data_IF_888669257148
#
_entry.id   IF_888669257148
#
_cell.length_a   1.000
_cell.length_b   1.000
_cell.length_c   1.000
_cell.angle_alpha   90.00
_cell.angle_beta   90.00
_cell.angle_gamma   90.00
#
_symmetry.space_group_name_H-M   'P 1'
#
loop_
_entity.id
_entity.type
_entity.pdbx_description
1 polymer ?
#
# COMPACT_ATOMS: atom_id res chain seq x y z
N UNK A 1 28.44 4.00 -43.78
CA UNK A 1 28.23 2.62 -44.10
C UNK A 1 26.89 2.42 -45.43
N UNK A 2 27.48 1.63 -45.97
CA UNK A 2 26.49 1.07 -47.01
C UNK A 2 26.23 -0.60 -46.93
N UNK A 3 25.41 -1.19 -46.90
CA UNK A 3 25.32 -2.38 -46.16
C UNK A 3 25.06 -3.21 -44.94
N UNK A 4 24.47 -4.14 -44.76
CA UNK A 4 23.78 -4.58 -43.32
C UNK A 4 25.27 -4.66 -42.03
N UNK A 5 26.31 -4.80 -42.71
CA UNK A 5 27.26 -5.77 -41.94
C UNK A 5 27.73 -4.03 -41.50
N UNK A 6 28.33 -3.11 -42.54
CA UNK A 6 28.67 -1.77 -42.06
C UNK A 6 28.35 -1.10 -41.39
N UNK A 7 26.31 -1.10 -41.30
CA UNK A 7 25.16 -0.62 -40.50
C UNK A 7 25.38 -1.02 -39.05
N UNK A 8 25.88 -2.18 -38.56
CA UNK A 8 25.83 -2.95 -37.32
C UNK A 8 27.10 -2.77 -36.94
N UNK A 9 28.17 -2.28 -37.70
CA UNK A 9 29.67 -2.48 -37.50
C UNK A 9 29.70 -0.57 -36.80
N UNK A 10 28.64 0.34 -37.50
CA UNK A 10 28.80 1.42 -37.20
C UNK A 10 27.97 1.66 -35.70
N UNK A 11 26.57 1.02 -36.15
CA UNK A 11 25.84 0.98 -34.85
C UNK A 11 26.74 0.80 -33.30
N UNK A 12 27.73 -0.37 -33.46
CA UNK A 12 28.22 -0.69 -32.30
C UNK A 12 29.64 0.13 -32.40
N UNK A 13 29.88 0.79 -32.80
CA UNK A 13 30.97 1.97 -32.67
C UNK A 13 30.64 3.15 -32.01
N UNK A 14 29.56 3.33 -32.07
CA UNK A 14 28.58 4.34 -31.86
C UNK A 14 28.48 4.04 -30.33
N UNK A 15 27.39 2.55 -29.93
CA UNK A 15 27.28 2.71 -28.73
C UNK A 15 28.41 2.28 -27.63
N UNK A 16 29.47 2.23 -28.49
CA UNK A 16 30.66 2.11 -27.80
C UNK A 16 31.08 3.15 -27.02
N UNK A 17 31.12 4.24 -27.88
CA UNK A 17 31.40 5.65 -28.06
C UNK A 17 30.52 6.35 -26.64
N UNK A 18 29.56 5.36 -26.50
CA UNK A 18 28.75 6.84 -25.67
C UNK A 18 28.81 5.82 -24.81
N UNK A 19 29.01 4.83 -24.55
CA UNK A 19 29.42 3.83 -23.50
C UNK A 19 30.42 4.07 -22.57
N UNK A 20 30.81 5.15 -23.13
CA UNK A 20 32.40 4.87 -22.77
C UNK A 20 33.58 4.31 -23.37
N UNK A 21 33.67 3.03 -24.17
CA UNK A 21 34.49 2.30 -24.26
C UNK A 21 35.48 2.36 -25.74
N UNK A 22 36.74 2.39 -25.39
CA UNK A 22 37.08 2.89 -26.61
C UNK A 22 37.42 1.92 -27.78
N UNK A 23 37.40 2.16 -28.97
CA UNK A 23 36.86 1.46 -29.74
C UNK A 23 38.29 1.75 -31.29
N UNK A 24 38.66 0.30 -31.73
CA UNK A 24 39.75 0.50 -32.89
C UNK A 24 39.09 0.11 -33.93
N UNK A 25 39.23 1.19 -34.71
CA UNK A 25 38.99 1.13 -36.10
C UNK A 25 40.48 1.54 -37.38
N UNK A 26 40.13 0.36 -38.38
CA UNK A 26 41.28 0.78 -39.69
C UNK A 26 40.99 1.85 -40.71
N UNK A 27 41.42 2.78 -40.81
CA UNK A 27 41.66 3.67 -42.12
C UNK A 27 42.55 2.92 -43.18
N UNK A 28 41.77 2.38 -44.55
CA UNK A 28 42.79 1.98 -45.47
C UNK A 28 42.04 3.00 -46.85
N UNK A 29 43.33 3.03 -47.60
CA UNK A 29 43.62 4.08 -48.68
C UNK A 29 42.88 3.14 -49.53
N UNK A 30 42.12 3.42 -50.99
CA UNK A 30 41.88 2.70 -51.77
C UNK A 30 42.70 3.66 -53.05
N UNK A 31 41.98 3.12 -54.30
CA UNK A 31 42.82 3.53 -55.48
C UNK A 31 41.50 5.08 -56.06
N UNK A 32 40.38 5.41 -55.33
CA UNK A 32 39.49 6.38 -55.81
C UNK A 32 40.16 7.20 -54.09
N UNK A 33 40.75 7.12 -53.13
CA UNK A 33 41.11 8.12 -52.01
C UNK A 33 41.38 9.55 -52.14
N UNK A 34 42.04 9.98 -53.63
CA UNK A 34 42.29 11.20 -53.89
C UNK A 34 41.79 10.93 -56.24
N UNK A 35 41.61 12.46 -56.15
CA UNK A 35 41.59 12.28 -57.68
C UNK A 35 43.01 12.75 -58.20
N UNK A 36 43.82 13.46 -57.39
CA UNK A 36 45.33 13.36 -58.03
C UNK A 36 45.89 12.00 -58.31
N UNK A 37 45.90 12.30 -59.77
CA UNK A 37 47.21 10.90 -60.04
C UNK A 37 48.01 10.21 -59.48
N UNK A 38 49.33 11.33 -59.76
CA UNK A 38 50.55 10.95 -58.64
C UNK A 38 50.56 11.04 -57.01
N UNK A 39 49.15 10.76 -56.27
CA UNK A 39 49.00 10.43 -55.11
C UNK A 39 48.53 8.97 -55.21
N UNK A 40 47.63 8.76 -56.21
CA UNK A 40 46.69 7.59 -55.95
C UNK A 40 46.79 6.41 -55.47
N UNK A 41 48.82 5.85 -56.03
CA UNK A 41 49.06 4.88 -55.61
C UNK A 41 49.47 4.96 -53.73
N UNK A 42 50.57 5.77 -53.87
CA UNK A 42 50.76 6.15 -52.74
C UNK A 42 49.95 6.20 -51.24
N UNK A 43 48.36 6.63 -51.57
CA UNK A 43 47.24 7.09 -50.77
C UNK A 43 46.19 5.12 -50.88
N UNK A 44 46.77 4.79 -52.07
CA UNK A 44 45.89 3.39 -51.52
C UNK A 44 47.25 2.53 -50.93
N UNK A 45 47.92 2.03 -50.52
CA UNK A 45 49.08 2.04 -49.61
C UNK A 45 48.57 2.01 -48.25
N UNK A 46 47.80 3.30 -47.76
CA UNK A 46 47.09 3.26 -46.13
C UNK A 46 46.71 1.94 -46.25
N UNK A 47 47.03 1.94 -44.46
CA UNK A 47 46.76 0.62 -43.30
C UNK A 47 46.86 1.26 -42.84
N UNK A 48 46.16 1.90 -41.54
CA UNK A 48 46.06 2.50 -40.38
C UNK A 48 45.44 2.30 -39.39
N UNK A 49 45.65 1.55 -38.29
CA UNK A 49 44.64 1.21 -37.07
C UNK A 49 44.44 2.74 -36.25
N UNK A 50 43.93 2.65 -35.95
CA UNK A 50 43.52 4.42 -35.20
C UNK A 50 42.24 3.85 -34.17
N UNK A 51 42.61 4.06 -33.23
CA UNK A 51 41.54 4.32 -31.64
C UNK A 51 40.21 5.54 -31.27
N UNK A 52 39.41 5.38 -31.68
CA UNK A 52 38.54 6.29 -31.02
C UNK A 52 38.50 6.28 -29.69
N UNK A 53 38.41 7.75 -29.43
CA UNK A 53 38.59 7.49 -27.57
C UNK A 53 37.28 7.69 -27.20
N UNK A 54 36.89 7.05 -26.14
CA UNK A 54 35.53 7.03 -25.54
C UNK A 54 34.72 8.64 -25.43
N UNK A 55 33.61 8.26 -25.20
CA UNK A 55 32.79 9.89 -24.78
C UNK A 55 33.35 9.48 -22.85
N UNK A 56 33.36 10.58 -22.27
CA UNK A 56 33.76 10.73 -20.75
C UNK A 56 32.52 11.80 -20.44
N UNK A 57 31.96 11.64 -20.81
CA UNK A 57 30.65 12.48 -20.55
C UNK A 57 29.11 11.54 -20.37
N UNK A 58 28.28 11.73 -19.49
CA UNK A 58 26.90 11.43 -19.87
C UNK A 58 26.01 11.73 -20.54
N UNK A 59 25.45 11.29 -21.52
CA UNK A 59 24.54 11.59 -22.54
C UNK A 59 23.36 11.65 -21.88
N UNK A 60 22.66 11.36 -20.86
CA UNK A 60 21.32 11.39 -19.59
C UNK A 60 22.36 12.13 -18.57
N UNK A 61 22.49 13.66 -18.41
CA UNK A 61 22.91 13.95 -17.25
C UNK A 61 22.09 13.84 -16.03
N UNK A 62 20.23 14.08 -16.15
CA UNK A 62 19.45 13.77 -14.89
C UNK A 62 18.35 13.19 -15.20
N UNK A 63 17.67 13.17 -14.39
CA UNK A 63 16.37 12.23 -14.66
C UNK A 63 15.21 13.19 -13.54
N UNK A 64 14.03 12.99 -13.83
CA UNK A 64 13.22 14.02 -13.20
C UNK A 64 11.97 12.99 -12.96
N UNK A 65 11.74 11.98 -11.94
CA UNK A 65 10.47 11.49 -11.78
C UNK A 65 9.31 12.48 -10.57
N UNK A 66 7.99 12.17 -11.12
CA UNK A 66 6.59 12.52 -10.31
C UNK A 66 5.77 11.17 -10.23
N UNK A 67 5.69 10.80 -8.98
CA UNK A 67 4.72 10.29 -8.79
C UNK A 67 3.11 11.01 -8.60
N UNK A 68 2.22 10.49 -9.61
CA UNK A 68 0.64 10.82 -9.34
C UNK A 68 0.06 10.31 -7.83
N UNK A 69 -1.00 10.92 -7.88
CA UNK A 69 -1.54 10.20 -6.69
C UNK A 69 -2.14 9.00 -7.16
N UNK A 70 -2.62 9.32 -7.99
CA UNK A 70 -3.61 7.35 -8.55
C UNK A 70 -2.93 6.64 -9.16
N UNK A 71 -1.27 6.68 -8.30
CA UNK A 71 -0.09 6.01 -8.98
C UNK A 71 -0.45 3.89 -8.29
N UNK A 72 -1.32 4.18 -7.32
CA UNK A 72 -1.91 2.70 -6.74
C UNK A 72 -2.72 1.98 -8.01
N UNK A 73 -3.19 2.82 -8.93
CA UNK A 73 -4.02 2.45 -9.56
C UNK A 73 -3.71 2.06 -11.19
N UNK A 74 -2.50 3.05 -11.41
CA UNK A 74 -2.10 3.23 -12.89
C UNK A 74 -1.22 2.27 -13.08
N UNK A 75 0.03 2.69 -12.22
CA UNK A 75 1.18 1.88 -12.27
C UNK A 75 1.85 3.01 -12.77
N UNK A 76 1.57 4.45 -13.55
CA UNK A 76 2.25 4.82 -14.16
C UNK A 76 2.93 6.43 -14.02
N UNK A 77 4.27 7.09 -13.32
CA UNK A 77 5.03 7.95 -13.39
C UNK A 77 4.79 8.72 -14.49
N UNK A 78 5.24 9.67 -13.87
CA UNK A 78 5.86 10.92 -14.86
C UNK A 78 7.44 11.13 -14.97
N UNK A 79 7.94 11.00 -16.14
CA UNK A 79 9.14 10.66 -16.12
C UNK A 79 10.39 11.80 -17.06
N UNK A 80 11.03 12.76 -16.73
CA UNK A 80 11.53 13.86 -17.73
C UNK A 80 13.52 13.70 -17.84
N UNK A 81 13.86 13.67 -18.56
CA UNK A 81 15.19 13.79 -18.63
C UNK A 81 16.02 14.82 -19.30
N UNK A 82 17.22 15.09 -19.36
CA UNK A 82 17.78 16.20 -19.40
C UNK A 82 18.98 15.36 -20.61
N UNK A 83 19.02 15.46 -21.61
CA UNK A 83 19.54 15.04 -22.62
C UNK A 83 20.58 15.68 -23.26
N UNK A 84 21.94 15.62 -22.93
CA UNK A 84 23.05 16.21 -23.54
C UNK A 84 23.33 15.44 -24.86
N UNK A 85 23.60 16.57 -26.23
CA UNK A 85 24.01 16.26 -27.67
C UNK A 85 25.77 16.22 -27.46
N UNK A 86 26.39 15.31 -27.53
CA UNK A 86 27.74 15.39 -27.48
C UNK A 86 28.34 15.65 -28.87
N UNK A 87 27.84 15.57 -29.88
CA UNK A 87 27.72 15.99 -31.34
C UNK A 87 27.31 16.79 -32.00
N UNK A 88 28.20 17.24 -33.25
CA UNK A 88 27.29 18.44 -33.73
C UNK A 88 26.34 18.83 -34.91
N UNK A 89 26.01 17.19 -34.92
CA UNK A 89 25.02 17.00 -36.03
C UNK A 89 23.62 17.30 -34.56
N UNK A 90 22.64 17.30 -34.88
CA UNK A 90 21.03 17.08 -34.75
C UNK A 90 20.77 15.43 -34.16
N UNK A 91 20.60 15.10 -32.69
CA UNK A 91 19.75 13.88 -32.57
C UNK A 91 18.41 14.45 -32.15
N UNK A 92 17.55 13.34 -32.74
CA UNK A 92 16.24 13.00 -32.47
C UNK A 92 15.89 12.00 -31.88
N UNK A 93 15.47 12.06 -31.09
CA UNK A 93 15.18 10.22 -30.45
C UNK A 93 13.47 10.15 -31.10
N UNK A 94 13.66 9.23 -31.37
CA UNK A 94 12.41 8.64 -32.18
C UNK A 94 11.50 7.70 -31.35
N UNK A 95 12.01 6.81 -31.06
CA UNK A 95 11.38 5.36 -30.18
C UNK A 95 12.18 5.25 -28.29
N UNK A 96 11.97 5.11 -27.65
CA UNK A 96 12.85 5.07 -26.11
C UNK A 96 12.30 3.89 -25.61
N UNK A 97 13.35 2.71 -25.37
CA UNK A 97 12.97 1.72 -24.39
C UNK A 97 13.77 1.57 -23.09
N UNK A 98 13.29 2.07 -21.90
CA UNK A 98 14.60 2.21 -21.20
C UNK A 98 14.14 1.79 -19.85
N UNK A 99 15.02 1.12 -19.33
CA UNK A 99 14.47 0.39 -18.06
C UNK A 99 15.38 1.38 -16.52
N UNK A 100 15.33 1.29 -15.77
CA UNK A 100 15.86 2.03 -14.63
C UNK A 100 15.47 1.13 -13.72
N UNK A 101 17.11 1.01 -12.84
CA UNK A 101 16.81 0.05 -11.59
C UNK A 101 17.88 0.46 -10.68
N UNK A 102 17.60 0.33 -9.67
CA UNK A 102 19.00 0.37 -8.51
C UNK A 102 19.32 -0.42 -7.57
N UNK A 103 21.27 -0.80 -8.21
CA UNK A 103 21.57 -1.45 -7.31
C UNK A 103 21.09 -3.21 -8.22
N UNK A 104 20.47 -3.11 -9.03
CA UNK A 104 20.01 -4.18 -10.06
C UNK A 104 18.62 -4.47 -9.36
N UNK A 105 18.12 -3.39 -8.41
CA UNK A 105 16.55 -3.86 -8.40
C UNK A 105 15.32 -3.10 -9.75
N UNK A 106 15.15 -3.60 -10.45
CA UNK A 106 13.96 -2.91 -11.26
C UNK A 106 13.21 -1.94 -10.85
N UNK A 107 13.07 -1.13 -11.41
CA UNK A 107 12.00 0.03 -10.51
C UNK A 107 10.99 0.46 -11.26
N UNK A 108 11.14 0.57 -13.25
CA UNK A 108 9.98 0.77 -14.03
C UNK A 108 10.86 1.00 -15.38
N UNK A 109 10.01 1.44 -16.25
CA UNK A 109 10.53 1.31 -17.58
C UNK A 109 9.24 2.00 -18.13
N UNK A 110 10.17 2.95 -19.18
CA UNK A 110 9.46 3.77 -20.25
C UNK A 110 9.64 2.76 -21.67
N UNK A 111 8.46 2.74 -22.64
CA UNK A 111 8.40 2.33 -23.70
C UNK A 111 7.96 3.11 -24.15
N UNK A 112 8.11 4.02 -25.13
CA UNK A 112 7.52 5.13 -25.71
C UNK A 112 8.00 5.45 -27.33
N UNK A 113 6.53 5.17 -28.42
CA UNK A 113 7.06 5.58 -30.12
C UNK A 113 6.90 7.19 -30.12
N UNK A 114 8.49 7.82 -30.05
CA UNK A 114 8.22 9.60 -30.10
C UNK A 114 8.27 9.63 -31.55
N UNK A 115 7.82 8.75 -32.33
CA UNK A 115 8.34 9.16 -34.42
C UNK A 115 7.27 10.37 -34.66
N UNK A 116 6.21 10.84 -33.83
CA UNK A 116 5.06 11.66 -34.07
C UNK A 116 5.20 12.58 -33.56
N UNK A 117 6.20 12.58 -32.81
CA UNK A 117 7.10 14.05 -31.89
C UNK A 117 8.23 13.79 -31.59
N UNK A 118 9.45 13.51 -32.03
CA UNK A 118 10.36 13.37 -31.45
C UNK A 118 11.14 14.20 -30.71
N UNK A 119 12.25 13.70 -29.87
CA UNK A 119 12.71 14.82 -28.71
C UNK A 119 14.07 14.82 -29.47
N UNK A 120 13.99 16.42 -29.96
CA UNK A 120 15.25 16.82 -30.40
C UNK A 120 16.11 17.39 -29.57
N UNK A 121 17.62 16.99 -29.82
CA UNK A 121 18.93 17.71 -29.00
C UNK A 121 19.46 18.56 -30.39
N UNK A 122 19.60 19.52 -30.59
CA UNK A 122 20.41 20.01 -31.59
C UNK A 122 21.81 20.33 -30.86
N UNK A 123 23.06 20.24 -32.01
CA UNK A 123 24.62 19.85 -31.97
C UNK A 123 24.98 20.68 -30.95
N UNK A 124 25.72 19.90 -29.80
CA UNK A 124 26.39 20.48 -28.30
C UNK A 124 25.49 21.09 -27.79
N UNK A 125 24.15 21.10 -27.50
CA UNK A 125 23.69 21.40 -26.22
C UNK A 125 22.73 20.07 -25.79
N UNK A 126 22.02 20.48 -24.47
CA UNK A 126 21.88 20.05 -23.36
C UNK A 126 20.19 20.33 -23.60
N UNK A 127 19.21 19.60 -23.67
CA UNK A 127 17.68 19.39 -23.72
C UNK A 127 17.32 19.57 -22.63
N UNK A 128 15.88 19.52 -21.93
CA UNK A 128 14.67 18.64 -21.13
C UNK A 128 14.08 18.33 -22.28
N UNK A 129 13.60 17.07 -21.70
CA UNK A 129 12.74 16.54 -22.57
C UNK A 129 11.35 16.35 -21.77
N UNK A 130 10.73 16.09 -22.93
CA UNK A 130 8.86 16.30 -22.54
C UNK A 130 8.82 15.34 -21.15
N UNK A 131 7.68 15.29 -20.24
CA UNK A 131 7.53 14.33 -19.99
C UNK A 131 6.98 13.07 -20.45
N UNK A 132 7.16 11.72 -20.33
CA UNK A 132 7.37 10.67 -20.82
C UNK A 132 6.22 9.99 -19.60
N UNK A 133 5.68 9.00 -19.89
CA UNK A 133 5.27 7.72 -18.87
C UNK A 133 6.11 6.58 -18.64
N UNK A 134 6.27 6.54 -17.37
CA UNK A 134 7.21 5.37 -17.35
C UNK A 134 6.27 4.58 -16.15
N UNK A 135 5.94 3.08 -16.52
CA UNK A 135 5.27 2.10 -15.73
C UNK A 135 6.39 1.92 -14.53
N UNK A 136 5.92 2.29 -13.08
CA UNK A 136 6.59 1.85 -12.09
C UNK A 136 6.35 0.52 -11.50
N UNK A 137 7.38 -0.68 -11.21
CA UNK A 137 7.26 -1.38 -10.20
C UNK A 137 7.08 -1.20 -8.79
N UNK A 138 5.41 -1.56 -8.63
CA UNK A 138 4.61 -1.45 -7.48
C UNK A 138 4.90 -2.66 -6.71
N UNK A 139 4.97 -3.87 -6.99
CA UNK A 139 5.40 -4.97 -5.97
C UNK A 139 6.20 -4.62 -4.98
N UNK A 140 5.13 -4.93 -3.59
CA UNK A 140 5.52 -4.32 -1.81
C UNK A 140 7.36 -5.19 -1.80
N UNK A 141 7.16 -6.00 -2.12
CA UNK A 141 8.91 -7.13 -2.03
C UNK A 141 9.80 -6.12 -2.62
N UNK A 142 9.58 -5.82 -3.93
CA UNK A 142 10.66 -4.64 -4.72
C UNK A 142 10.91 -3.35 -4.23
N UNK A 143 9.53 -2.85 -3.86
CA UNK A 143 9.83 -1.58 -3.23
C UNK A 143 10.77 -1.41 -1.90
N UNK A 144 10.61 -2.70 -0.76
CA UNK A 144 10.80 -2.70 0.08
C UNK A 144 12.53 -3.06 0.09
N UNK A 145 12.96 -3.95 -0.73
CA UNK A 145 14.28 -4.10 -1.19
C UNK A 145 14.79 -2.79 -1.71
N UNK A 146 14.49 -1.96 -2.43
CA UNK A 146 14.76 -0.99 -3.00
C UNK A 146 15.02 -0.29 -1.87
N UNK A 147 13.94 0.14 -0.97
CA UNK A 147 13.99 1.06 0.35
C UNK A 147 15.05 0.92 1.11
N UNK A 148 15.24 -0.81 1.96
CA UNK A 148 15.96 -1.00 2.08
C UNK A 148 17.46 -0.50 2.15
N UNK A 149 18.07 -0.72 0.94
CA UNK A 149 18.98 -0.69 0.59
C UNK A 149 19.62 0.82 0.19
N UNK A 150 18.92 1.50 -0.14
CA UNK A 150 18.71 3.08 -0.46
C UNK A 150 19.38 3.57 1.04
N UNK A 151 18.29 2.78 2.09
CA UNK A 151 18.51 3.47 3.92
C UNK A 151 19.85 2.81 3.71
N UNK A 152 20.53 1.78 3.55
CA UNK A 152 21.84 1.32 4.09
C UNK A 152 22.60 2.34 3.03
N UNK A 153 22.62 2.96 2.08
CA UNK A 153 23.29 3.64 1.42
C UNK A 153 23.26 4.68 1.72
N UNK A 154 22.63 5.60 2.14
CA UNK A 154 22.47 6.91 2.47
C UNK A 154 23.10 7.11 4.39
N UNK A 155 22.85 5.85 5.38
CA UNK A 155 23.03 5.80 6.41
C UNK A 155 21.30 6.10 7.22
N UNK A 156 20.37 6.29 5.92
CA UNK A 156 18.61 6.64 6.95
C UNK A 156 18.45 5.38 7.77
N UNK A 157 17.84 5.97 9.40
CA UNK A 157 17.18 4.96 9.98
C UNK A 157 16.08 5.17 9.04
N UNK A 158 15.59 3.38 9.90
CA UNK A 158 14.38 2.95 8.92
C UNK A 158 13.23 3.07 10.28
N UNK A 159 14.17 2.72 11.73
CA UNK A 159 12.87 3.02 12.85
C UNK A 159 12.15 1.98 12.59
N UNK A 160 10.93 1.99 13.15
CA UNK A 160 10.12 0.95 13.17
C UNK A 160 9.30 0.43 11.93
N UNK A 161 9.90 1.07 10.58
CA UNK A 161 9.77 0.18 9.67
C UNK A 161 10.60 -0.93 9.27
N UNK A 162 11.61 -0.85 9.70
CA UNK A 162 12.53 -1.86 9.53
C UNK A 162 11.71 -3.42 9.58
N UNK A 163 11.25 -3.45 11.14
CA UNK A 163 10.75 -4.77 11.57
C UNK A 163 9.76 -5.09 10.81
N UNK A 164 8.73 -3.97 10.35
CA UNK A 164 7.52 -4.26 9.34
C UNK A 164 7.72 -5.00 8.11
N UNK A 165 8.94 -4.18 7.72
CA UNK A 165 9.79 -4.42 6.30
C UNK A 165 9.52 -6.45 6.22
N UNK A 166 10.84 -7.21 7.16
CA UNK A 166 11.20 -8.03 7.44
C UNK A 166 9.60 -8.59 7.48
N UNK A 167 8.79 -8.44 8.03
CA UNK A 167 7.73 -9.47 8.17
C UNK A 167 6.99 -9.22 7.01
N UNK A 168 6.80 -8.74 6.17
CA UNK A 168 6.14 -7.86 5.15
C UNK A 168 7.29 -8.98 3.86
N UNK A 169 8.30 -8.92 4.11
CA UNK A 169 9.05 -9.92 3.09
C UNK A 169 9.14 -11.38 3.34
N UNK A 170 8.83 -11.73 4.90
CA UNK A 170 8.54 -13.14 4.92
C UNK A 170 7.10 -13.49 4.79
N UNK A 171 6.09 -12.80 4.17
CA UNK A 171 4.82 -13.04 3.64
C UNK A 171 5.13 -14.01 2.41
N UNK A 172 4.39 -15.06 2.10
CA UNK A 172 4.19 -15.88 0.82
C UNK A 172 3.33 -14.96 -0.33
N UNK A 173 2.42 -14.26 0.21
CA UNK A 173 1.68 -13.29 -0.75
C UNK A 173 1.50 -12.40 -0.06
N UNK A 174 1.43 -11.04 -0.97
CA UNK A 174 1.11 -9.76 -0.54
C UNK A 174 0.66 -8.62 -1.13
N UNK A 175 -0.58 -9.43 -2.41
CA UNK A 175 -1.76 -9.36 -2.34
C UNK A 175 -2.44 -8.65 -1.73
N UNK A 176 -3.46 -7.73 -1.97
CA UNK A 176 -4.86 -7.47 -1.30
C UNK A 176 -5.53 -6.55 -1.77
N UNK A 177 -6.52 -6.70 -1.70
CA UNK A 177 -7.53 -5.62 -1.83
C UNK A 177 -8.14 -4.53 -1.71
N UNK A 178 -6.82 -3.82 -0.82
CA UNK A 178 -6.54 -2.29 -0.13
C UNK A 178 -6.33 -1.64 -0.86
N UNK A 179 -7.54 -0.45 -0.94
CA UNK A 179 -6.61 0.64 -1.82
C UNK A 179 -5.98 1.53 -1.34
N UNK A 180 -5.08 2.09 -1.65
CA UNK A 180 -4.58 3.26 -0.70
C UNK A 180 -4.70 4.63 -1.38
N UNK A 181 -5.05 6.21 -0.75
CA UNK A 181 -5.19 6.95 -1.06
C UNK A 181 -4.37 8.07 -0.13
N UNK A 182 -3.99 9.10 -0.71
CA UNK A 182 -3.40 10.41 -0.06
C UNK A 182 -4.53 10.83 0.79
N UNK A 183 -4.38 10.90 2.52
CA UNK A 183 -5.14 11.34 3.37
C UNK A 183 -4.55 13.22 3.04
N UNK A 184 -6.02 14.10 3.38
CA UNK A 184 -5.50 16.01 3.18
C UNK A 184 -6.26 16.29 4.43
N UNK A 185 -6.57 15.17 4.83
CA UNK A 185 -7.03 15.34 6.72
C UNK A 185 -6.71 14.86 7.93
N UNK A 186 -5.51 14.71 8.12
CA UNK A 186 -4.69 13.43 9.13
C UNK A 186 -5.77 13.51 10.04
N UNK A 187 -6.01 12.31 10.93
CA UNK A 187 -6.10 11.76 12.07
C UNK A 187 -6.21 13.02 13.56
N UNK A 188 -7.05 13.09 13.99
CA UNK A 188 -6.91 13.61 14.93
C UNK A 188 -6.04 12.93 16.62
N UNK A 189 -5.83 11.30 16.06
CA UNK A 189 -5.34 10.57 16.86
C UNK A 189 -3.76 10.76 16.90
N UNK A 190 -3.20 11.42 18.16
CA UNK A 190 -1.94 11.60 18.38
C UNK A 190 -1.41 11.19 19.43
N UNK A 191 -0.15 10.21 19.21
CA UNK A 191 0.64 9.64 20.53
C UNK A 191 2.08 10.95 21.21
N UNK A 192 1.90 11.76 20.51
CA UNK A 192 2.97 13.18 20.78
C UNK A 192 4.79 12.62 20.33
N UNK A 193 4.81 11.01 20.22
CA UNK A 193 5.92 10.66 19.63
C UNK A 193 5.67 9.09 18.32
N UNK A 194 6.07 10.30 16.76
CA UNK A 194 5.80 9.10 16.18
C UNK A 194 7.31 9.73 15.11
N UNK A 195 7.48 8.37 14.57
CA UNK A 195 8.27 8.22 13.61
C UNK A 195 7.88 8.88 12.66
N UNK A 196 8.89 10.05 11.89
CA UNK A 196 8.45 10.87 10.34
C UNK A 196 8.75 9.76 9.73
N UNK A 197 8.19 8.64 8.93
CA UNK A 197 8.04 8.12 7.99
C UNK A 197 8.44 9.37 6.95
N UNK A 198 7.64 10.58 6.43
CA UNK A 198 7.76 11.10 5.22
C UNK A 198 9.75 11.82 5.49
N UNK A 199 10.06 12.34 6.61
CA UNK A 199 11.35 12.72 6.44
C UNK A 199 12.15 11.27 6.19
N UNK A 200 12.32 10.26 6.74
CA UNK A 200 12.75 8.90 6.25
C UNK A 200 12.90 8.97 4.70
N UNK A 201 11.77 8.89 3.97
CA UNK A 201 11.46 8.32 2.62
C UNK A 201 12.25 9.20 1.85
N UNK A 202 11.74 10.66 2.22
CA UNK A 202 12.55 11.71 0.86
C UNK A 202 13.85 11.47 1.25
N UNK A 203 14.17 11.58 2.85
CA UNK A 203 15.89 11.53 2.49
C UNK A 203 16.78 10.73 1.79
N UNK A 204 15.86 8.93 1.62
CA UNK A 204 16.60 8.25 0.93
C UNK A 204 16.10 8.74 -0.28
N UNK A 205 15.37 8.97 -1.29
CA UNK A 205 15.21 9.63 -2.35
C UNK A 205 15.56 10.66 -2.83
N UNK A 206 15.97 11.59 -1.97
CA UNK A 206 16.96 12.91 -2.46
C UNK A 206 18.68 12.55 -2.83
N UNK A 207 18.85 12.81 -4.03
CA UNK A 207 19.99 12.38 -4.53
C UNK A 207 20.11 10.71 -4.40
N UNK A 208 18.78 10.66 -4.90
CA UNK A 208 18.92 9.13 -5.56
C UNK A 208 20.06 8.79 -7.10
N UNK A 209 20.75 7.97 -7.42
CA UNK A 209 21.41 7.68 -8.46
C UNK A 209 21.12 6.11 -9.00
N UNK A 210 20.30 5.94 -9.93
CA UNK A 210 19.97 4.84 -10.99
C UNK A 210 20.91 4.21 -12.46
N UNK A 211 20.48 3.30 -11.94
CA UNK A 211 21.39 2.44 -13.32
C UNK A 211 19.93 2.73 -14.46
N UNK A 212 20.41 3.67 -16.00
CA UNK A 212 19.18 3.52 -16.94
C UNK A 212 20.09 2.51 -18.23
N UNK A 213 19.15 1.31 -18.78
CA UNK A 213 19.69 0.14 -19.69
C UNK A 213 18.45 0.57 -20.82
N UNK A 214 19.45 1.50 -21.67
CA UNK A 214 18.56 2.12 -22.57
C UNK A 214 18.82 1.57 -23.97
N UNK A 215 17.69 1.19 -24.70
CA UNK A 215 17.21 0.77 -25.66
C UNK A 215 16.73 2.05 -26.89
N UNK A 216 17.00 2.30 -27.78
CA UNK A 216 16.62 3.70 -28.69
C UNK A 216 16.86 3.49 -29.82
N UNK A 217 15.41 4.85 -30.44
CA UNK A 217 16.05 4.20 -32.01
C UNK A 217 16.39 6.21 -31.93
N UNK A 218 17.32 6.64 -32.68
CA UNK A 218 17.51 7.80 -33.10
C UNK A 218 17.74 8.06 -34.36
N UNK A 219 17.49 9.58 -34.65
CA UNK A 219 18.00 10.09 -36.51
C UNK A 219 19.02 11.01 -35.65
N UNK A 220 20.27 10.82 -36.34
CA UNK A 220 21.39 11.63 -36.15
C UNK A 220 21.63 12.69 -38.08
N UNK A 221 20.56 13.64 -37.73
CA UNK A 221 20.39 14.17 -39.05
C UNK A 221 19.59 13.56 -39.52
N UNK A 222 20.16 13.15 -40.83
CA UNK A 222 19.56 11.64 -41.88
C UNK A 222 19.96 10.37 -41.65
N UNK A 223 21.06 10.46 -40.79
CA UNK A 223 21.23 8.75 -40.59
C UNK A 223 20.31 7.94 -39.74
N UNK A 224 19.60 7.23 -39.38
CA UNK A 224 18.60 6.41 -38.54
C UNK A 224 19.76 4.57 -37.98
N UNK A 225 19.13 5.33 -36.98
CA UNK A 225 20.11 3.93 -36.05
C UNK A 225 19.82 3.59 -34.96
N UNK A 226 19.81 2.37 -34.36
CA UNK A 226 19.51 2.12 -33.19
C UNK A 226 20.49 2.56 -32.04
N UNK A 227 20.17 2.62 -31.07
CA UNK A 227 21.84 3.05 -30.06
C UNK A 227 21.13 2.11 -28.55
N UNK A 228 21.62 1.57 -28.47
CA UNK A 228 21.70 0.74 -27.33
C UNK A 228 22.60 1.00 -26.07
N UNK A 229 22.85 1.29 -24.84
CA UNK A 229 23.86 1.18 -23.85
C UNK A 229 22.81 1.86 -22.22
N UNK A 230 24.12 1.33 -21.60
CA UNK A 230 24.15 1.38 -19.89
C UNK A 230 24.41 2.52 -19.82
N UNK A 231 23.77 3.56 -19.15
CA UNK A 231 24.69 4.50 -18.01
C UNK A 231 24.14 4.44 -16.95
N UNK A 232 25.42 5.02 -15.71
CA UNK A 232 25.19 4.68 -14.29
C UNK A 232 26.78 5.43 -13.72
N UNK A 233 26.28 6.32 -12.79
CA UNK A 233 25.17 6.45 -12.42
C UNK A 233 24.25 7.96 -12.74
N UNK A 234 23.31 7.71 -13.13
CA UNK A 234 22.32 8.96 -13.13
C UNK A 234 21.40 9.30 -12.25
N UNK A 235 22.06 10.85 -11.74
CA UNK A 235 21.18 11.47 -10.91
C UNK A 235 19.56 11.34 -10.40
N UNK A 236 18.78 11.06 -10.12
CA UNK A 236 16.99 11.23 -9.97
C UNK A 236 16.88 12.06 -9.26
N UNK A 237 16.07 13.34 -9.72
CA UNK A 237 15.13 14.23 -8.74
C UNK A 237 14.34 13.88 -8.39
N UNK A 238 12.96 14.45 -7.45
CA UNK A 238 12.07 13.82 -7.13
C UNK A 238 11.50 14.69 -6.01
N UNK A 239 10.35 15.14 -6.15
CA UNK A 239 9.45 15.74 -5.10
C UNK A 239 8.61 15.28 -4.24
N UNK A 240 7.77 15.66 -3.72
CA UNK A 240 7.19 15.41 -2.29
C UNK A 240 6.20 14.24 -2.83
N UNK A 241 6.19 14.42 -4.19
CA UNK A 241 5.40 13.58 -5.26
C UNK A 241 5.78 11.65 -4.74
N UNK A 242 6.82 11.71 -4.67
CA UNK A 242 7.19 10.46 -4.44
C UNK A 242 6.91 9.78 -2.79
N UNK A 243 6.75 10.36 -1.55
CA UNK A 243 5.82 9.61 -0.85
C UNK A 243 4.43 8.86 -1.17
N UNK A 244 3.88 9.05 -2.42
CA UNK A 244 2.78 8.30 -2.87
C UNK A 244 3.43 6.89 -3.09
N UNK A 245 4.11 6.65 -3.29
CA UNK A 245 4.84 5.16 -3.24
C UNK A 245 5.08 4.76 -1.58
N UNK A 246 4.58 5.42 -0.63
CA UNK A 246 4.52 4.58 0.49
C UNK A 246 2.87 3.83 0.65
N UNK A 247 1.75 3.91 -0.37
CA UNK A 247 0.94 3.79 -0.13
C UNK A 247 1.08 2.29 -0.50
N UNK A 248 1.46 1.81 -1.30
CA UNK A 248 1.80 0.13 -2.12
C UNK A 248 2.62 -0.81 -1.21
N UNK A 249 3.31 -0.13 -0.71
CA UNK A 249 4.28 -0.53 0.51
C UNK A 249 3.46 -0.69 1.65
N UNK A 250 2.54 0.39 2.30
CA UNK A 250 1.57 0.20 3.47
C UNK A 250 0.76 -0.79 3.50
N UNK A 251 -0.11 -0.96 1.81
CA UNK A 251 -1.09 -1.71 2.26
C UNK A 251 -1.17 -3.45 2.72
N UNK A 252 0.19 -4.09 2.56
CA UNK A 252 0.41 -5.47 3.54
C UNK A 252 0.94 -5.24 5.00
N UNK A 253 1.20 -3.79 4.58
CA UNK A 253 1.51 -3.60 6.37
C UNK A 253 0.44 -3.96 7.38
N UNK A 254 -0.52 -2.98 7.02
CA UNK A 254 -1.82 -2.58 7.71
C UNK A 254 -2.93 -3.83 7.49
N UNK A 255 -2.65 -4.40 6.64
CA UNK A 255 -3.34 -5.32 6.44
C UNK A 255 -3.49 -6.59 7.42
N UNK A 256 -1.33 -7.19 7.69
CA UNK A 256 -1.09 -7.82 8.40
C UNK A 256 -1.19 -7.26 9.95
N UNK A 257 -1.22 -5.74 10.07
CA UNK A 257 -1.34 -5.17 11.86
C UNK A 257 -2.98 -5.86 12.43
N UNK A 258 -4.05 -5.54 11.12
CA UNK A 258 -5.31 -6.14 11.34
C UNK A 258 -5.73 -6.87 11.71
N UNK A 259 -4.81 -8.06 11.00
CA UNK A 259 -4.91 -9.37 11.15
C UNK A 259 -3.93 -10.00 12.22
N UNK A 260 -3.74 -9.44 13.08
CA UNK A 260 -2.40 -9.52 14.15
C UNK A 260 -2.90 -8.29 15.67
N UNK A 261 -3.84 -7.57 15.80
CA UNK A 261 -4.71 -7.05 16.21
C UNK A 261 -5.60 -7.73 17.14
N UNK A 262 -5.32 -7.45 18.56
CA UNK A 262 -6.08 -8.47 19.53
C UNK A 262 -7.21 -7.72 19.98
N UNK A 263 -8.73 -7.99 19.98
CA UNK A 263 -9.59 -7.23 20.85
C UNK A 263 -9.95 -8.07 21.56
N UNK A 264 -10.07 -7.42 22.72
CA UNK A 264 -10.69 -8.35 24.15
C UNK A 264 -11.80 -7.77 24.67
N UNK A 265 -12.93 -7.97 24.47
CA UNK A 265 -14.05 -7.31 25.23
C UNK A 265 -14.04 -7.63 26.74
N UNK A 266 -14.35 -6.83 27.70
CA UNK A 266 -14.87 -7.27 28.71
C UNK A 266 -15.90 -7.24 29.20
N UNK A 267 -16.73 -6.04 28.37
CA UNK A 267 -18.26 -6.19 28.92
C UNK A 267 -18.88 -5.93 27.57
N UNK A 268 -19.69 -6.15 27.20
CA UNK A 268 -20.91 -6.04 26.11
C UNK A 268 -22.30 -5.85 27.10
N UNK A 269 -22.90 -4.38 26.80
CA UNK A 269 -24.65 -4.05 27.84
C UNK A 269 -25.44 -3.76 26.36
N UNK A 270 -26.46 -4.27 25.98
CA UNK A 270 -27.58 -3.70 25.32
C UNK A 270 -28.76 -3.12 26.42
N UNK A 271 -28.86 -2.04 25.60
CA UNK A 271 -29.92 -1.45 26.09
C UNK A 271 -31.19 -0.78 24.78
N UNK A 272 -31.93 0.26 24.95
CA UNK A 272 -33.17 0.36 24.34
C UNK A 272 -33.20 -0.19 23.12
N UNK A 273 -33.88 -2.11 23.58
CA UNK A 273 -33.99 -2.78 22.84
C UNK A 273 -35.26 -1.98 21.85
N UNK A 274 -34.78 -2.91 20.89
CA UNK A 274 -35.79 -2.98 19.53
C UNK A 274 -36.40 -4.08 18.68
N UNK A 275 -37.17 -3.99 18.01
CA UNK A 275 -37.44 -5.19 17.15
C UNK A 275 -36.62 -5.69 16.52
N UNK A 276 -35.78 -4.56 15.86
CA UNK A 276 -34.87 -4.76 14.47
C UNK A 276 -32.93 -4.72 15.42
N UNK A 277 -33.10 -4.15 16.88
CA UNK A 277 -31.76 -4.24 16.70
C UNK A 277 -31.78 -3.47 18.20
N UNK A 278 -30.89 -2.89 19.06
CA UNK A 278 -30.21 -2.53 20.05
C UNK A 278 -29.31 -1.73 20.22
N UNK A 279 -28.47 -0.62 21.30
CA UNK A 279 -27.64 0.29 21.36
C UNK A 279 -26.65 -0.74 22.23
N UNK A 280 -25.53 -0.69 22.13
CA UNK A 280 -24.96 -1.73 22.45
C UNK A 280 -23.41 -0.52 23.03
N UNK A 281 -23.42 -0.76 24.48
CA UNK A 281 -21.78 -0.69 25.24
C UNK A 281 -21.24 -1.50 25.08
N UNK A 282 -19.72 -1.18 24.54
CA UNK A 282 -18.96 -2.02 24.50
C UNK A 282 -17.21 -1.61 25.26
N UNK A 283 -16.41 -2.53 26.31
CA UNK A 283 -15.34 -2.31 27.04
C UNK A 283 -14.54 -3.32 26.97
N UNK A 284 -13.45 -3.06 26.89
CA UNK A 284 -12.44 -3.44 26.65
C UNK A 284 -11.27 -3.23 26.48
N UNK A 285 -10.05 -3.62 25.45
CA UNK A 285 -8.84 -3.19 24.79
C UNK A 285 -8.61 -3.80 23.70
N UNK A 286 -8.01 -3.00 22.47
CA UNK A 286 -7.18 -3.24 21.62
C UNK A 286 -5.94 -3.10 21.30
N UNK A 287 -5.19 -4.03 21.05
CA UNK A 287 -4.15 -4.08 21.24
C UNK A 287 -2.80 -4.91 20.26
N UNK A 288 -1.56 -4.81 20.10
CA UNK A 288 -1.36 -4.99 19.02
C UNK A 288 -1.41 -4.18 17.78
N UNK A 289 -1.63 -3.20 17.54
CA UNK A 289 -1.75 -2.43 16.34
C UNK A 289 -1.00 -1.41 15.72
N UNK A 290 0.40 -2.07 16.13
CA UNK A 290 1.06 -1.54 15.81
C UNK A 290 1.76 -0.40 15.87
N UNK A 291 3.20 -0.18 15.18
CA UNK A 291 4.04 1.15 15.83
C UNK A 291 3.62 2.37 15.38
N UNK A 292 2.52 2.73 14.97
CA UNK A 292 2.13 3.83 14.19
C UNK A 292 0.81 4.27 14.92
N UNK A 293 0.24 5.91 14.93
CA UNK A 293 -1.02 5.98 15.61
C UNK A 293 -1.70 5.99 13.36
N UNK A 294 -2.82 5.50 14.40
CA UNK A 294 -4.04 5.19 13.45
C UNK A 294 -5.39 5.73 13.76
N UNK A 295 -6.50 5.90 12.93
CA UNK A 295 -7.69 6.00 12.93
C UNK A 295 -8.28 4.71 12.55
N UNK A 296 -9.27 4.00 12.78
CA UNK A 296 -10.16 3.06 12.40
C UNK A 296 -11.38 3.14 12.18
N UNK A 297 -11.90 3.27 10.73
CA UNK A 297 -13.48 3.85 10.69
C UNK A 297 -14.12 2.33 10.33
N UNK A 298 -15.61 2.48 10.29
CA UNK A 298 -16.35 1.05 9.94
C UNK A 298 -17.65 1.74 9.20
N UNK A 299 -17.30 2.22 7.95
CA UNK A 299 -18.06 3.09 7.44
C UNK A 299 -19.65 2.15 7.02
N UNK A 300 -19.32 0.97 6.46
CA UNK A 300 -20.69 -0.58 6.71
C UNK A 300 -20.82 -0.88 8.11
N UNK A 301 -19.87 -0.58 9.00
CA UNK A 301 -20.74 -1.47 10.19
C UNK A 301 -19.63 -2.59 9.83
N UNK A 302 -19.50 -3.61 11.07
CA UNK A 302 -19.17 -5.01 11.44
C UNK A 302 -20.01 -6.03 11.08
N UNK A 303 -20.04 -7.19 10.11
CA UNK A 303 -20.89 -7.58 10.74
C UNK A 303 -20.90 -8.78 11.63
N UNK A 304 -21.73 -9.53 12.25
CA UNK A 304 -21.67 -10.72 13.68
C UNK A 304 -22.19 -11.64 13.02
N UNK A 305 -21.13 -12.56 13.36
CA UNK A 305 -21.63 -14.22 12.46
C UNK A 305 -21.75 -15.11 13.57
N UNK A 306 -22.40 -16.29 13.91
CA UNK A 306 -22.93 -17.08 14.92
C UNK A 306 -23.37 -18.40 14.13
N UNK A 307 -22.80 -19.57 14.58
CA UNK A 307 -23.05 -20.47 13.71
C UNK A 307 -23.13 -20.86 12.26
N UNK A 308 -22.12 -20.02 11.40
CA UNK A 308 -21.92 -19.54 9.90
C UNK A 308 -22.72 -19.06 9.28
N UNK A 309 -24.00 -18.07 10.02
CA UNK A 309 -24.96 -17.13 9.73
C UNK A 309 -24.73 -15.82 9.93
N UNK A 310 -24.71 -15.08 9.17
CA UNK A 310 -24.70 -13.18 9.37
C UNK A 310 -25.93 -13.08 10.57
N UNK A 311 -25.62 -12.50 11.75
CA UNK A 311 -27.12 -12.10 12.22
C UNK A 311 -27.60 -11.14 12.19
N UNK A 312 -26.18 -10.21 12.86
CA UNK A 312 -26.35 -8.67 13.11
C UNK A 312 -25.24 -7.98 12.45
N UNK A 313 -25.41 -7.04 12.09
CA UNK A 313 -24.61 -6.02 12.19
C UNK A 313 -24.17 -4.57 13.13
N UNK A 314 -23.06 -4.71 13.59
CA UNK A 314 -22.78 -3.66 14.36
C UNK A 314 -22.17 -2.50 13.89
N UNK A 315 -22.63 -1.07 14.35
CA UNK A 315 -22.26 0.51 13.81
C UNK A 315 -21.63 0.98 14.83
N UNK A 316 -20.10 0.79 14.75
CA UNK A 316 -19.27 1.96 15.89
C UNK A 316 -18.62 3.34 15.30
N UNK A 317 -18.08 4.09 16.38
CA UNK A 317 -17.62 5.23 15.94
C UNK A 317 -16.54 4.79 16.10
N UNK A 318 -15.70 5.96 14.85
CA UNK A 318 -13.75 5.31 15.16
C UNK A 318 -13.08 5.40 15.91
N UNK A 319 -12.07 5.00 15.63
CA UNK A 319 -11.45 4.46 16.81
C UNK A 319 -10.09 5.26 16.88
N UNK A 320 -9.00 5.94 17.33
CA UNK A 320 -8.25 5.86 17.63
C UNK A 320 -7.29 4.99 18.61
N UNK A 321 -6.04 4.73 17.71
CA UNK A 321 -5.14 3.82 18.15
C UNK A 321 -3.93 4.34 18.33
N UNK A 322 -3.07 4.14 19.62
CA UNK A 322 -1.80 4.91 19.56
C UNK A 322 -1.07 3.85 19.55
N UNK A 323 0.40 5.08 18.77
CA UNK A 323 1.44 3.79 17.93
C UNK A 323 2.11 2.84 19.38
N UNK A 324 2.14 1.85 19.44
CA UNK A 324 2.64 0.76 20.61
C UNK A 324 1.50 0.52 21.54
N UNK A 325 0.62 1.89 21.86
CA UNK A 325 -0.22 1.26 22.93
C UNK A 325 -1.99 0.57 22.68
N UNK A 326 -1.88 0.93 21.45
CA UNK A 326 -3.25 0.92 20.55
C UNK A 326 -4.34 1.35 21.45
N UNK A 327 -5.48 0.65 22.05
CA UNK A 327 -6.51 1.85 22.82
C UNK A 327 -6.52 0.44 24.35
N UNK A 328 -5.72 0.52 25.31
CA UNK A 328 -5.69 0.31 26.55
C UNK A 328 -7.01 -0.09 27.45
N UNK A 329 -8.18 1.17 27.10
CA UNK A 329 -9.33 1.32 27.96
C UNK A 329 -10.03 1.91 26.71
N UNK A 330 -10.61 0.85 26.05
CA UNK A 330 -11.56 0.84 24.48
C UNK A 330 -13.05 0.84 25.48
N UNK A 331 -13.47 1.81 25.12
CA UNK A 331 -14.55 2.34 25.64
C UNK A 331 -15.90 3.15 24.52
N UNK A 332 -16.82 2.33 24.14
CA UNK A 332 -17.67 2.98 22.90
C UNK A 332 -19.23 2.72 23.32
N UNK A 333 -20.10 3.18 22.30
CA UNK A 333 -21.17 2.92 22.61
C UNK A 333 -21.13 2.63 21.12
N UNK A 334 -22.15 2.09 20.33
CA UNK A 334 -22.39 1.43 18.97
C UNK A 334 -24.37 1.15 18.79
N UNK A 335 -24.58 0.55 17.67
CA UNK A 335 -25.93 -0.06 17.54
C UNK A 335 -25.59 -1.22 16.75
N UNK A 336 -26.32 -2.07 17.43
CA UNK A 336 -26.63 -3.29 16.58
C UNK A 336 -27.63 -3.69 16.07
N UNK A 337 -27.70 -3.84 14.34
CA UNK A 337 -29.07 -4.34 13.97
C UNK A 337 -28.87 -5.64 13.76
N UNK A 338 -30.09 -6.21 13.95
CA UNK A 338 -30.61 -7.53 13.33
C UNK A 338 -30.99 -7.76 11.92
N UNK A 339 -30.12 -8.30 11.43
CA UNK A 339 -30.32 -8.65 9.84
C UNK A 339 -30.64 -9.92 9.42
N UNK A 340 -31.02 -11.38 10.85
CA UNK A 340 -31.53 -12.57 9.79
C UNK A 340 -32.38 -12.59 11.38
N UNK A 341 -33.41 -12.43 11.84
CA UNK A 341 -34.45 -12.33 12.93
C UNK A 341 -34.22 -13.75 13.38
N UNK A 342 -34.61 -14.56 12.59
CA UNK A 342 -34.86 -16.15 12.71
C UNK A 342 -33.38 -16.77 13.74
N UNK A 343 -32.32 -16.32 12.64
CA UNK A 343 -30.81 -16.59 13.27
C UNK A 343 -30.22 -16.02 14.70
N UNK A 344 -31.04 -14.72 14.78
CA UNK A 344 -31.24 -13.81 15.79
C UNK A 344 -32.15 -14.73 17.08
N UNK A 345 -32.88 -14.78 16.96
CA UNK A 345 -33.81 -15.90 17.83
C UNK A 345 -33.09 -16.89 18.17
N UNK A 346 -32.73 -17.93 17.34
CA UNK A 346 -32.06 -19.49 17.76
C UNK A 346 -30.71 -18.81 18.94
N UNK A 347 -30.21 -17.64 18.26
CA UNK A 347 -28.73 -16.89 18.84
C UNK A 347 -28.99 -16.88 20.14
N UNK A 348 -30.53 -16.14 20.78
CA UNK A 348 -30.49 -15.39 21.89
C UNK A 348 -31.25 -16.69 22.63
N UNK A 349 -32.21 -17.57 22.27
CA UNK A 349 -32.48 -19.42 22.90
C UNK A 349 -31.13 -19.93 23.48
N UNK A 350 -30.27 -19.51 22.51
CA UNK A 350 -28.93 -20.47 22.85
C UNK A 350 -27.86 -19.95 24.03
N UNK A 351 -28.02 -18.62 24.17
CA UNK A 351 -27.19 -17.75 24.86
C UNK A 351 -28.11 -17.99 26.81
N UNK A 352 -29.31 -18.15 26.29
CA UNK A 352 -29.47 -18.04 27.88
C UNK A 352 -29.40 -19.74 28.19
N UNK A 353 -29.06 -20.46 27.85
CA UNK A 353 -29.24 -22.02 28.16
C UNK A 353 -28.04 -22.71 28.29
N UNK A 354 -26.71 -22.09 27.70
CA UNK A 354 -25.24 -22.55 27.49
C UNK A 354 -23.97 -21.72 28.75
N UNK A 355 -23.15 -21.94 28.79
CA UNK A 355 -22.51 -21.20 29.22
C UNK A 355 -21.42 -20.46 28.84
N UNK A 356 -21.49 -20.13 27.53
CA UNK A 356 -20.15 -19.47 26.61
C UNK A 356 -20.99 -19.48 24.79
N UNK A 357 -20.69 -18.29 24.25
CA UNK A 357 -21.01 -18.62 23.02
C UNK A 357 -19.84 -17.74 22.29
N UNK A 358 -19.50 -17.99 20.83
CA UNK A 358 -18.63 -17.77 20.12
C UNK A 358 -19.07 -16.60 19.10
N UNK A 359 -18.52 -15.25 18.94
CA UNK A 359 -18.72 -14.41 17.48
C UNK A 359 -17.80 -14.53 16.79
N UNK A 360 -18.03 -14.85 15.59
CA UNK A 360 -17.19 -14.34 14.71
C UNK A 360 -17.81 -12.52 13.87
N UNK A 361 -17.05 -11.74 14.28
CA UNK A 361 -17.07 -10.36 13.77
C UNK A 361 -16.02 -10.27 12.34
N UNK A 362 -16.47 -9.69 11.07
CA UNK A 362 -16.00 -9.73 10.18
C UNK A 362 -16.46 -8.04 8.84
N UNK A 363 -15.76 -7.77 8.27
CA UNK A 363 -16.07 -6.51 7.43
C UNK A 363 -14.68 -6.68 6.41
N UNK A 364 -15.37 -6.33 4.99
CA UNK A 364 -14.17 -6.53 4.00
C UNK A 364 -14.07 -4.37 3.57
N UNK A 365 -14.83 -3.55 4.79
CA UNK A 365 -14.78 -1.88 4.48
C UNK A 365 -14.29 -1.48 5.02
N UNK A 366 -13.48 -2.03 6.64
CA UNK A 366 -12.75 -0.96 7.63
C UNK A 366 -11.83 0.15 6.29
N UNK A 367 -11.68 1.03 7.06
CA UNK A 367 -10.62 2.65 6.58
C UNK A 367 -10.09 2.11 7.75
N UNK A 368 -8.98 2.46 7.46
CA UNK A 368 -7.55 2.61 8.10
C UNK A 368 -6.74 4.08 7.66
N UNK A 369 -6.82 4.81 8.71
CA UNK A 369 -6.20 5.88 8.25
C UNK A 369 -4.80 6.41 9.18
N UNK A 370 -3.47 6.40 9.00
CA UNK A 370 -2.27 6.03 8.97
C UNK A 370 -1.07 7.09 8.42
N UNK A 371 -0.23 7.82 9.12
CA UNK A 371 0.76 8.14 7.75
C UNK A 371 0.35 9.21 6.58
N UNK A 372 -0.76 10.12 6.62
CA UNK A 372 -1.34 10.49 6.21
C UNK A 372 -2.00 10.05 5.03
N UNK A 373 -2.01 8.74 4.60
CA UNK A 373 -2.85 8.12 3.63
C UNK A 373 -4.17 7.00 4.20
N UNK A 374 -5.11 7.21 3.50
CA UNK A 374 -6.45 6.52 3.47
C UNK A 374 -6.32 5.49 3.14
N UNK A 375 -6.23 4.42 4.12
CA UNK A 375 -6.36 2.53 3.25
C UNK A 375 -7.69 2.22 3.66
N UNK A 376 -8.19 2.07 2.36
CA UNK A 376 -9.91 1.55 2.16
C UNK A 376 -9.85 -0.28 1.86
N UNK A 377 -10.91 -0.69 2.29
CA UNK A 377 -11.50 -2.47 1.94
C UNK A 377 -10.47 -3.10 2.72
N UNK A 378 -10.45 -2.79 3.71
CA UNK A 378 -9.42 -3.83 4.85
C UNK A 378 -10.05 -4.80 5.51
N UNK A 379 -9.11 -6.12 5.42
CA UNK A 379 -10.14 -6.86 5.56
C UNK A 379 -10.47 -6.94 7.54
N UNK A 380 -11.29 -7.70 8.07
CA UNK A 380 -10.85 -7.93 9.27
C UNK A 380 -11.95 -9.10 9.41
N UNK A 381 -11.69 -10.27 10.22
CA UNK A 381 -12.10 -11.10 10.82
C UNK A 381 -11.61 -11.65 12.44
N UNK A 382 -12.08 -12.01 13.54
CA UNK A 382 -12.04 -12.17 14.67
C UNK A 382 -12.85 -12.99 14.99
N UNK A 383 -12.57 -13.96 15.92
CA UNK A 383 -13.34 -14.80 16.75
C UNK A 383 -13.48 -13.95 18.11
N UNK A 384 -14.61 -14.25 18.88
CA UNK A 384 -15.02 -13.66 20.32
C UNK A 384 -15.22 -14.59 21.21
N UNK A 385 -15.07 -14.84 21.68
CA UNK A 385 -15.93 -15.82 23.37
C UNK A 385 -16.66 -15.32 24.09
N UNK A 386 -17.52 -15.19 24.65
CA UNK A 386 -18.18 -14.46 26.03
C UNK A 386 -18.73 -15.41 26.56
N UNK A 387 -18.74 -15.05 28.12
CA UNK A 387 -19.30 -16.00 28.73
C UNK A 387 -21.13 -15.59 28.49
N UNK A 388 -21.99 -16.71 28.51
CA UNK A 388 -23.19 -16.44 28.10
C UNK A 388 -23.89 -16.44 29.95
N UNK A 389 -25.03 -16.73 29.25
CA UNK A 389 -26.14 -16.63 31.06
C UNK A 389 -26.58 -18.27 31.74
N UNK A 390 -26.10 -18.78 30.95
CA UNK A 390 -25.78 -20.26 31.41
C UNK A 390 -27.01 -20.77 32.67
N UNK A 391 -28.36 -20.16 32.21
CA UNK A 391 -29.90 -20.89 32.47
C UNK A 391 -29.84 -19.57 34.25
N UNK A 392 -29.31 -19.10 34.33
CA UNK A 392 -29.70 -18.11 35.13
C UNK A 392 -29.64 -18.26 36.71
N UNK A 393 -28.18 -19.29 36.82
CA UNK A 393 -28.43 -19.70 37.93
C UNK A 393 -28.41 -19.43 39.25
N UNK A 394 -28.53 -19.26 40.49
CA UNK A 394 -29.11 -18.85 41.79
C UNK A 394 -30.31 -17.38 41.88
N UNK A 395 -30.82 -17.40 40.89
CA UNK A 395 -31.95 -16.57 40.61
C UNK A 395 -32.58 -16.90 42.45
N UNK A 396 -32.75 -15.67 43.08
CA UNK A 396 -33.86 -15.36 44.68
C UNK A 396 -34.67 -14.30 44.59
N UNK A 397 -35.82 -14.71 45.09
CA UNK A 397 -36.64 -13.59 45.50
C UNK A 397 -36.45 -12.79 46.84
N UNK A 398 -36.11 -11.86 46.94
CA UNK A 398 -35.16 -11.11 48.12
C UNK A 398 -36.08 -10.42 49.10
N UNK A 399 -37.54 -9.96 48.48
CA UNK A 399 -38.79 -9.52 49.22
C UNK A 399 -39.78 -10.23 48.21
N UNK A 400 -41.21 -10.08 49.47
CA UNK A 400 -42.27 -10.54 48.43
C UNK A 400 -43.08 -9.71 49.53
N UNK A 401 -44.34 -8.95 48.78
CA UNK A 401 -45.11 -8.14 49.66
C UNK A 401 -46.80 -9.08 48.78
N UNK A 402 -48.05 -8.95 49.37
CA UNK A 402 -49.04 -8.28 48.44
C UNK A 402 -50.15 -7.04 49.00
N UNK A 403 -49.82 -6.21 47.78
CA UNK A 403 -50.30 -4.91 48.26
C UNK A 403 -51.08 -5.03 47.50
N UNK A 404 -52.35 -5.54 47.87
CA UNK A 404 -53.65 -5.59 47.25
C UNK A 404 -54.00 -6.75 46.45
N UNK A 405 -55.38 -7.37 46.14
CA UNK A 405 -56.01 -8.01 45.84
C UNK A 405 -57.29 -7.56 45.08
N UNK A 406 -58.24 -7.88 43.74
CA UNK A 406 -58.84 -8.15 43.35
C UNK A 406 -59.93 -9.02 43.25
N UNK A 407 -61.05 -8.99 43.24
CA UNK A 407 -62.01 -10.05 42.98
C UNK A 407 -61.44 -11.56 42.73
N UNK A 408 -60.60 -11.40 41.46
CA UNK A 408 -60.17 -12.61 40.81
C UNK A 408 -58.58 -12.91 40.82
N UNK A 409 -57.98 -11.60 41.37
CA UNK A 409 -56.39 -11.83 41.00
C UNK A 409 -55.76 -10.92 42.49
N UNK A 410 -54.59 -11.33 43.23
CA UNK A 410 -53.60 -11.47 43.95
C UNK A 410 -52.84 -10.10 43.18
N UNK A 411 -52.00 -9.48 43.49
CA UNK A 411 -51.02 -8.35 43.30
C UNK A 411 -50.05 -8.83 44.26
N UNK A 412 -49.17 -9.01 43.48
CA UNK A 412 -48.04 -9.55 44.03
C UNK A 412 -46.59 -8.66 43.79
N UNK A 413 -45.73 -8.27 44.72
CA UNK A 413 -44.41 -7.21 44.44
C UNK A 413 -43.21 -8.15 45.33
N UNK A 414 -42.51 -8.36 44.22
CA UNK A 414 -41.47 -9.21 44.67
C UNK A 414 -39.72 -8.27 44.45
N UNK A 415 -39.59 -8.12 45.02
CA UNK A 415 -37.21 -8.38 45.13
C UNK A 415 -36.94 -9.34 44.24
N UNK A 416 -36.42 -9.89 42.84
CA UNK A 416 -36.28 -10.53 42.33
C UNK A 416 -34.24 -10.58 41.80
N UNK A 417 -33.59 -11.19 42.67
CA UNK A 417 -32.37 -10.89 42.37
C UNK A 417 -31.84 -12.07 41.24
N UNK A 418 -31.54 -11.32 40.46
CA UNK A 418 -30.72 -12.56 39.28
C UNK A 418 -29.53 -12.60 38.82
N UNK A 419 -28.77 -13.12 39.25
CA UNK A 419 -27.31 -13.25 39.33
C UNK A 419 -26.81 -13.22 37.86
N UNK A 420 -26.11 -12.77 36.81
CA UNK A 420 -25.54 -13.09 35.75
C UNK A 420 -24.13 -13.64 35.72
N UNK A 421 -23.68 -14.78 35.13
CA UNK A 421 -22.12 -14.93 35.04
C UNK A 421 -22.28 -14.50 33.23
N UNK A 422 -23.15 -13.96 32.58
CA UNK A 422 -22.61 -13.85 31.62
C UNK A 422 -21.82 -12.00 30.98
N UNK A 423 -21.41 -11.95 30.22
CA UNK A 423 -20.15 -10.96 29.98
C UNK A 423 -21.21 -10.04 29.06
N UNK A 424 -22.13 -10.68 28.65
CA UNK A 424 -23.27 -9.63 27.82
C UNK A 424 -24.43 -9.30 28.81
N UNK A 425 -24.54 -7.88 29.44
CA UNK A 425 -25.89 -6.98 30.47
C UNK A 425 -26.59 -6.85 28.93
N UNK A 426 -28.09 -7.24 29.70
CA UNK A 426 -29.22 -6.85 28.71
C UNK A 426 -30.09 -5.73 30.01
N UNK A 427 -30.40 -4.77 29.28
CA UNK A 427 -31.26 -4.02 30.15
C UNK A 427 -33.31 -4.36 29.70
N UNK A 428 -33.47 -4.47 30.51
CA UNK A 428 -34.90 -5.07 30.18
C UNK A 428 -35.44 -3.93 30.98
N UNK A 429 -36.57 -2.78 30.03
CA UNK A 429 -37.39 -2.17 30.76
C UNK A 429 -39.05 -3.29 31.04
N UNK A 430 -39.20 -3.91 30.58
CA UNK A 430 -40.82 -4.91 31.38
C UNK A 430 -40.44 -6.38 30.77
N UNK A 431 -40.84 -6.79 31.41
CA UNK A 431 -40.99 -8.59 31.03
C UNK A 431 -42.27 -9.14 31.46
N UNK A 432 -42.57 -10.37 30.78
CA UNK A 432 -44.04 -10.91 31.28
C UNK A 432 -43.59 -12.36 31.41
N UNK A 433 -43.78 -12.73 32.72
CA UNK A 433 -43.56 -14.34 32.80
C UNK A 433 -44.61 -14.97 33.61
N UNK A 434 -44.81 -16.43 33.22
CA UNK A 434 -45.85 -16.94 33.35
C UNK A 434 -45.12 -17.97 34.96
N UNK A 435 -45.72 -17.82 35.50
CA UNK A 435 -45.46 -18.28 37.09
C UNK A 435 -46.10 -19.67 37.17
N UNK A 436 -45.31 -20.45 37.35
CA UNK A 436 -45.73 -21.95 37.60
C UNK A 436 -45.60 -22.50 39.33
N UNK A 437 -46.26 -23.08 39.91
CA UNK A 437 -46.79 -23.28 41.30
C UNK A 437 -46.52 -24.62 40.78
N UNK A 438 -45.93 -25.87 41.76
CA UNK A 438 -45.81 -27.01 41.91
C UNK A 438 -46.73 -27.73 40.17
N UNK A 439 -46.03 -26.90 39.58
CA UNK A 439 -46.61 -27.54 37.67
C UNK A 439 -47.67 -26.69 37.31
N UNK A 440 -48.07 -26.01 37.78
CA UNK A 440 -49.99 -25.41 37.61
C UNK A 440 -49.71 -23.64 37.35
N UNK A 441 -50.22 -23.74 35.88
CA UNK A 441 -50.05 -22.17 35.86
C UNK A 441 -50.70 -21.45 37.27
N UNK A 442 -50.43 -20.16 37.73
CA UNK A 442 -50.99 -19.35 38.70
C UNK A 442 -51.50 -18.16 37.74
#
# INVERSE_FOLDING_TARGET
PHGAANVAAGQKMLENYVQGIESTTKIQGTKDTTDIASLKQALSGIDLTVKIPPLHKLIILEDRLVIPKNIDKTHIAQASFQLANPFTASINLIKVDAKASYKGIFLGQINDDLSKNPIRATGHQTITSRTLPIKMDLNPKNLIRFIKQAAADTGTDLGPLEHQFDLVMAMKNTETSIKAMPDSSPPNCHSGHQFDVFGAVFSLLKGLKVTLDIKSTVKIDDYKTDLNFKQEPVPTDTDDTALYLIGPVGKPIVQRIVNEAVLAFSVANATNLRNDGFDVSLRGKLVNTGPFDAQIEFPEGVSVTWSGKDIAKVYLPPVCAKADEGVPNYNTKGQLKIIDHKAFTEFSTYILHNRQFKWTIHSNKLRVRALNIIFSDVHISKDLTFDAFNGLPGVKITNFDIPGETKDSLKITSGTMIPSPASLGIQLDTANFLIFYKNRLQ
#
